data_IF_862095022129
#
_entry.id   IF_862095022129
#
_cell.length_a   1.000
_cell.length_b   1.000
_cell.length_c   1.000
_cell.angle_alpha   90.00
_cell.angle_beta   90.00
_cell.angle_gamma   90.00
#
_symmetry.space_group_name_H-M   'P 1'
#
loop_
_entity.id
_entity.type
_entity.pdbx_description
1 polymer ?
#
# COMPACT_ATOMS: atom_id res chain seq x y z
N UNK A 1 -11.71 -10.16 38.90
CA UNK A 1 -13.33 -10.56 38.52
C UNK A 1 -14.37 -10.49 39.64
N UNK A 2 -14.57 -11.68 40.44
CA UNK A 2 -15.44 -11.17 41.43
C UNK A 2 -15.47 -10.21 42.31
N UNK A 3 -14.98 -9.62 42.82
CA UNK A 3 -14.84 -8.41 43.13
C UNK A 3 -15.71 -7.16 42.39
N UNK A 4 -15.43 -7.17 41.17
CA UNK A 4 -15.80 -6.16 39.87
C UNK A 4 -17.38 -6.81 40.22
N UNK A 5 -17.92 -8.07 40.22
CA UNK A 5 -19.25 -8.74 40.01
C UNK A 5 -20.17 -8.47 41.20
N UNK A 6 -19.69 -8.19 42.50
CA UNK A 6 -20.39 -7.80 43.80
C UNK A 6 -20.60 -9.31 44.68
N UNK A 7 -20.06 -10.77 43.74
CA UNK A 7 -20.07 -11.59 44.61
C UNK A 7 -19.24 -12.60 45.28
N UNK A 8 -19.67 -12.32 46.74
CA UNK A 8 -18.91 -12.90 48.30
C UNK A 8 -18.64 -14.16 47.42
N UNK A 9 -17.00 -14.32 47.89
CA UNK A 9 -16.20 -15.55 47.59
C UNK A 9 -15.14 -15.70 48.75
N UNK A 10 -15.00 -16.75 48.98
CA UNK A 10 -13.58 -17.13 49.77
C UNK A 10 -12.48 -17.92 48.83
N UNK A 11 -11.49 -18.18 49.16
CA UNK A 11 -10.57 -18.50 48.34
C UNK A 11 -9.61 -19.49 49.45
N UNK A 12 -9.54 -21.16 48.57
CA UNK A 12 -8.85 -21.64 50.10
C UNK A 12 -7.88 -22.87 48.83
N UNK A 13 -6.65 -22.49 49.89
CA UNK A 13 -5.49 -23.51 48.48
C UNK A 13 -5.02 -24.17 49.58
N UNK A 14 -4.91 -25.29 48.67
CA UNK A 14 -4.18 -26.87 49.36
C UNK A 14 -3.10 -27.03 49.08
N UNK A 15 -2.32 -26.13 48.34
CA UNK A 15 -0.87 -26.74 48.02
C UNK A 15 -1.32 -27.38 46.44
N UNK A 16 -2.24 -27.77 45.98
CA UNK A 16 -2.31 -28.44 44.76
C UNK A 16 -3.32 -27.54 43.54
N UNK A 17 -4.00 -26.51 44.58
CA UNK A 17 -4.37 -25.86 43.89
C UNK A 17 -5.34 -24.58 44.28
N UNK A 18 -5.98 -23.94 43.83
CA UNK A 18 -7.17 -22.82 44.59
C UNK A 18 -7.97 -23.49 44.33
N UNK A 19 -9.20 -23.39 45.05
CA UNK A 19 -10.87 -23.24 45.24
C UNK A 19 -11.36 -22.34 45.58
N UNK A 20 -12.41 -21.91 45.08
CA UNK A 20 -13.14 -21.04 44.83
C UNK A 20 -14.34 -21.18 45.73
N UNK A 21 -14.28 -20.68 47.11
CA UNK A 21 -15.86 -20.75 47.29
C UNK A 21 -16.63 -19.71 47.47
N UNK A 22 -18.22 -20.38 47.08
CA UNK A 22 -19.02 -19.32 46.81
C UNK A 22 -20.49 -19.58 47.69
N UNK A 23 -21.17 -18.80 47.91
CA UNK A 23 -22.88 -19.30 48.73
C UNK A 23 -23.43 -20.64 47.78
N UNK A 24 -24.40 -21.10 47.86
CA UNK A 24 -25.45 -22.27 46.76
C UNK A 24 -25.78 -21.23 45.95
N UNK A 25 -26.45 -20.35 46.23
CA UNK A 25 -27.24 -19.52 45.26
C UNK A 25 -26.55 -18.69 44.38
N UNK A 26 -25.97 -18.39 44.42
CA UNK A 26 -24.49 -17.71 43.63
C UNK A 26 -23.73 -18.87 42.62
N UNK A 27 -23.33 -19.90 42.63
CA UNK A 27 -22.77 -21.25 42.08
C UNK A 27 -22.86 -21.32 41.18
N UNK A 28 -23.95 -21.34 39.90
CA UNK A 28 -24.36 -20.83 38.69
C UNK A 28 -23.92 -19.64 38.05
N UNK A 29 -24.25 -18.76 38.55
CA UNK A 29 -23.37 -17.32 38.18
C UNK A 29 -22.31 -17.07 38.22
N UNK A 30 -21.25 -17.80 39.49
CA UNK A 30 -19.65 -17.62 39.60
C UNK A 30 -19.66 -18.98 38.49
N UNK A 31 -19.78 -19.88 38.26
CA UNK A 31 -19.29 -21.03 36.99
C UNK A 31 -19.62 -20.25 35.63
N UNK A 32 -20.89 -19.40 35.44
CA UNK A 32 -20.80 -18.59 34.13
C UNK A 32 -19.75 -17.62 33.83
N UNK A 33 -19.33 -16.86 35.24
CA UNK A 33 -18.42 -15.73 34.96
C UNK A 33 -17.11 -16.42 35.08
N UNK A 34 -17.12 -17.54 35.61
CA UNK A 34 -15.76 -17.74 35.30
C UNK A 34 -15.66 -18.63 33.83
N UNK A 35 -16.57 -19.47 33.19
CA UNK A 35 -16.29 -19.43 31.98
C UNK A 35 -16.19 -18.60 30.79
N UNK A 36 -16.60 -17.36 31.15
CA UNK A 36 -16.71 -16.13 30.42
C UNK A 36 -15.42 -15.74 30.58
N UNK A 37 -15.23 -15.47 31.69
CA UNK A 37 -13.39 -14.99 32.06
C UNK A 37 -12.06 -15.83 31.12
N UNK A 38 -12.51 -17.33 31.24
CA UNK A 38 -11.84 -18.06 30.77
C UNK A 38 -11.71 -17.98 29.23
N UNK A 39 -12.70 -17.69 28.29
CA UNK A 39 -12.93 -17.61 27.04
C UNK A 39 -12.23 -15.99 26.70
N UNK A 40 -12.37 -15.05 27.31
CA UNK A 40 -11.79 -13.95 27.21
C UNK A 40 -10.41 -14.01 27.50
N UNK A 41 -9.91 -14.87 28.19
CA UNK A 41 -8.29 -14.86 28.43
C UNK A 41 -8.12 -15.76 27.63
N UNK A 42 -8.46 -16.68 27.26
CA UNK A 42 -8.20 -17.42 25.43
C UNK A 42 -7.94 -16.49 24.52
N UNK A 43 -8.77 -15.67 24.26
CA UNK A 43 -8.72 -14.97 23.27
C UNK A 43 -8.26 -14.01 23.17
N UNK A 44 -7.79 -13.18 24.38
CA UNK A 44 -6.76 -11.97 24.71
C UNK A 44 -5.33 -12.99 23.99
N UNK A 45 -4.66 -14.35 24.92
CA UNK A 45 -4.15 -14.75 24.65
C UNK A 45 -3.53 -15.60 23.21
N UNK A 46 -4.90 -15.70 22.60
CA UNK A 46 -4.41 -16.00 21.31
C UNK A 46 -4.49 -14.99 20.13
N UNK A 47 -4.86 -13.62 20.91
CA UNK A 47 -4.52 -12.09 19.91
C UNK A 47 -3.00 -12.08 20.09
N UNK A 48 -2.25 -11.98 21.39
CA UNK A 48 -1.37 -11.63 22.27
C UNK A 48 -0.59 -12.57 20.96
N UNK A 49 -0.54 -13.64 20.93
CA UNK A 49 0.42 -14.69 20.04
C UNK A 49 0.57 -14.00 18.83
N UNK A 50 -0.39 -13.78 17.87
CA UNK A 50 -0.96 -13.57 16.86
C UNK A 50 0.01 -12.56 16.37
N UNK A 51 -0.19 -11.44 17.72
CA UNK A 51 0.71 -10.28 17.62
C UNK A 51 1.95 -10.20 17.89
N UNK A 52 2.68 -11.30 18.67
CA UNK A 52 3.89 -11.14 18.39
C UNK A 52 4.33 -12.03 17.31
N UNK A 53 3.89 -12.87 17.06
CA UNK A 53 4.33 -13.38 15.43
C UNK A 53 4.40 -12.56 13.99
N UNK A 54 3.57 -11.67 14.36
CA UNK A 54 3.76 -10.35 13.23
C UNK A 54 5.00 -9.46 13.52
N UNK A 55 4.85 -9.44 14.78
CA UNK A 55 5.97 -8.54 14.85
C UNK A 55 7.25 -9.30 14.71
N UNK A 56 7.17 -10.47 15.25
CA UNK A 56 8.64 -11.46 15.16
C UNK A 56 9.02 -11.20 13.67
N UNK A 57 8.13 -11.32 12.86
CA UNK A 57 8.42 -11.04 11.71
C UNK A 57 9.66 -10.47 10.94
N UNK A 58 10.84 -11.08 10.30
CA UNK A 58 12.00 -10.46 9.64
C UNK A 58 11.57 -9.58 8.56
N UNK A 59 11.75 -8.20 7.90
CA UNK A 59 11.81 -7.61 6.96
C UNK A 59 12.41 -8.29 5.88
N UNK A 60 11.69 -8.01 4.62
CA UNK A 60 12.40 -8.48 3.33
C UNK A 60 13.27 -7.60 3.09
N UNK A 61 14.30 -8.74 2.77
CA UNK A 61 16.10 -7.89 1.85
C UNK A 61 15.32 -7.29 0.99
N UNK A 62 16.21 -6.98 0.33
CA UNK A 62 16.55 -6.25 -1.50
C UNK A 62 15.80 -5.16 -1.15
N UNK A 63 15.16 -4.16 -0.90
CA UNK A 63 15.13 -2.94 -0.54
C UNK A 63 15.88 -2.10 -1.21
N UNK A 64 17.57 -2.13 -1.16
CA UNK A 64 18.31 -1.56 -2.23
C UNK A 64 17.99 -1.42 -3.87
N UNK A 65 18.12 -3.09 -4.03
CA UNK A 65 17.65 -2.73 -5.53
C UNK A 65 16.77 -2.62 -5.64
N UNK A 66 15.27 -2.74 -5.56
CA UNK A 66 13.99 -2.25 -5.51
C UNK A 66 14.01 -0.42 -5.65
N UNK A 67 14.96 0.46 -4.64
CA UNK A 67 15.26 1.73 -5.12
C UNK A 67 15.78 2.12 -6.14
N UNK A 68 17.17 1.59 -5.92
CA UNK A 68 18.10 1.68 -7.05
C UNK A 68 17.36 1.47 -8.02
N UNK A 69 16.85 0.48 -8.89
CA UNK A 69 15.80 -0.30 -10.37
C UNK A 69 15.22 1.13 -10.52
N UNK A 70 14.17 1.58 -9.39
CA UNK A 70 12.94 3.05 -9.51
C UNK A 70 13.90 4.08 -9.92
N UNK A 71 14.70 4.18 -8.96
CA UNK A 71 15.83 5.49 -9.30
C UNK A 71 15.97 5.60 -10.73
N UNK A 72 17.21 4.61 -10.95
CA UNK A 72 17.49 4.15 -12.10
C UNK A 72 16.37 4.37 -13.79
N UNK A 73 15.22 3.84 -13.61
CA UNK A 73 14.25 4.12 -14.36
C UNK A 73 14.01 5.77 -14.66
N UNK A 74 14.06 6.45 -13.42
CA UNK A 74 13.34 7.83 -13.59
C UNK A 74 14.30 8.59 -13.81
N UNK A 75 15.65 8.12 -13.52
CA UNK A 75 17.24 9.02 -14.16
C UNK A 75 17.35 8.44 -15.68
N UNK A 76 17.09 7.29 -16.00
CA UNK A 76 17.40 7.10 -17.39
C UNK A 76 16.02 8.11 -18.45
N UNK A 77 14.93 8.01 -18.30
CA UNK A 77 13.95 8.43 -18.73
C UNK A 77 14.21 10.33 -18.37
N UNK A 78 14.59 10.66 -17.43
CA UNK A 78 14.72 12.38 -17.27
C UNK A 78 16.24 12.40 -18.34
N UNK A 79 16.74 11.58 -18.52
CA UNK A 79 18.08 11.74 -19.71
C UNK A 79 17.66 11.94 -20.63
N UNK A 80 17.23 10.68 -21.12
CA UNK A 80 15.90 10.78 -22.19
C UNK A 80 15.04 11.99 -22.95
N UNK A 81 14.64 12.12 -21.91
CA UNK A 81 13.73 13.77 -21.90
C UNK A 81 14.95 15.25 -22.32
N UNK A 82 15.73 15.28 -21.74
CA UNK A 82 16.93 16.44 -21.42
C UNK A 82 17.54 15.99 -22.39
N UNK A 83 18.30 15.35 -23.26
CA UNK A 83 19.25 15.08 -24.14
C UNK A 83 18.32 14.93 -25.57
N UNK A 84 17.23 14.03 -25.28
CA UNK A 84 16.12 13.98 -26.96
C UNK A 84 16.88 13.53 -28.11
N UNK A 85 18.01 12.19 -27.46
CA UNK A 85 19.20 11.54 -28.50
C UNK A 85 18.12 11.25 -29.70
N UNK A 86 17.53 10.84 -29.67
CA UNK A 86 16.11 10.15 -30.89
C UNK A 86 15.06 11.08 -31.43
N UNK A 87 15.51 12.44 -31.35
CA UNK A 87 14.48 13.39 -31.94
C UNK A 87 13.11 13.21 -31.69
N UNK A 88 12.97 13.10 -30.55
CA UNK A 88 11.27 12.12 -29.46
C UNK A 88 11.50 13.19 -28.68
N UNK A 89 10.07 13.81 -28.77
CA UNK A 89 9.09 14.58 -28.00
C UNK A 89 8.48 13.69 -27.15
N UNK A 90 9.24 12.71 -25.86
CA UNK A 90 8.95 12.44 -24.51
C UNK A 90 7.67 12.52 -23.90
N UNK A 91 7.40 13.70 -23.67
CA UNK A 91 6.56 13.76 -23.13
C UNK A 91 5.11 13.91 -24.04
N UNK A 92 5.49 14.19 -25.27
CA UNK A 92 4.41 14.33 -25.86
C UNK A 92 3.79 12.90 -26.21
N UNK A 93 4.53 11.79 -26.12
CA UNK A 93 4.71 10.43 -26.44
C UNK A 93 3.48 9.84 -25.57
N UNK A 94 4.18 10.14 -23.99
CA UNK A 94 4.17 9.46 -22.97
C UNK A 94 3.54 10.00 -21.60
N UNK A 95 3.24 11.04 -21.90
CA UNK A 95 2.29 12.11 -21.07
C UNK A 95 0.81 11.39 -20.92
N UNK A 96 0.22 11.36 -19.77
CA UNK A 96 -1.29 10.89 -19.74
C UNK A 96 -2.19 11.83 -20.37
N UNK A 97 -3.24 11.31 -21.26
CA UNK A 97 -3.75 12.79 -21.57
C UNK A 97 -5.51 11.81 -21.75
N UNK A 98 -6.26 12.91 -21.53
CA UNK A 98 -7.71 12.42 -21.64
C UNK A 98 -8.04 12.51 -23.13
N UNK A 99 -8.42 10.91 -23.66
CA UNK A 99 -8.33 11.34 -25.23
C UNK A 99 -9.93 12.17 -25.48
N UNK A 100 -10.10 12.56 -26.74
CA UNK A 100 -11.51 13.42 -27.25
C UNK A 100 -12.33 12.29 -27.50
N UNK A 101 -14.06 12.59 -26.97
CA UNK A 101 -14.59 11.87 -27.34
C UNK A 101 -14.67 10.86 -28.34
N UNK A 102 -14.81 9.66 -27.93
CA UNK A 102 -15.01 8.88 -29.05
C UNK A 102 -13.32 7.86 -29.85
N UNK A 103 -12.74 8.45 -29.38
CA UNK A 103 -11.30 8.24 -29.42
C UNK A 103 -10.42 6.92 -28.35
N UNK A 104 -10.13 6.22 -29.11
CA UNK A 104 -9.37 4.99 -27.88
C UNK A 104 -8.26 5.41 -27.05
N UNK A 105 -8.60 4.67 -25.88
CA UNK A 105 -7.34 5.08 -24.89
C UNK A 105 -5.74 4.47 -25.06
N UNK A 106 -5.24 5.52 -24.50
CA UNK A 106 -3.60 4.83 -25.47
C UNK A 106 -3.17 4.30 -24.03
N UNK A 107 -3.48 3.19 -23.48
CA UNK A 107 -3.09 2.92 -22.32
C UNK A 107 -1.59 2.68 -21.83
N UNK A 108 -0.84 2.64 -22.82
CA UNK A 108 0.54 2.90 -21.89
C UNK A 108 1.38 4.49 -21.20
N UNK A 109 -0.10 5.22 -21.49
CA UNK A 109 0.44 6.40 -21.27
C UNK A 109 -0.28 6.35 -19.59
N UNK A 110 -1.13 6.05 -19.25
CA UNK A 110 -1.18 5.70 -17.82
C UNK A 110 -0.26 4.86 -16.88
N UNK A 111 1.32 4.15 -17.78
CA UNK A 111 2.36 3.74 -17.34
C UNK A 111 3.34 4.69 -17.33
N UNK A 112 3.75 5.29 -18.93
CA UNK A 112 4.67 6.10 -19.48
C UNK A 112 4.87 7.59 -18.27
N UNK A 113 3.67 8.09 -18.12
CA UNK A 113 3.32 9.69 -17.18
C UNK A 113 3.68 9.41 -16.29
N UNK A 114 3.71 8.30 -15.63
CA UNK A 114 4.49 7.72 -14.17
C UNK A 114 5.95 7.91 -13.98
N UNK A 115 6.46 7.51 -14.84
CA UNK A 115 7.68 7.79 -15.38
C UNK A 115 8.79 9.03 -16.01
N UNK A 116 7.90 10.06 -16.17
CA UNK A 116 7.77 11.19 -16.89
C UNK A 116 8.27 12.39 -15.84
N UNK A 117 8.87 13.62 -15.41
CA UNK A 117 8.83 15.13 -14.59
C UNK A 117 8.89 16.04 -15.57
N UNK A 118 8.07 17.20 -14.53
CA UNK A 118 8.20 18.36 -15.49
C UNK A 118 9.72 19.31 -14.73
N UNK A 119 9.85 19.01 -13.77
CA UNK A 119 11.00 19.55 -13.07
C UNK A 119 12.14 18.54 -12.66
N UNK A 120 13.48 19.38 -12.58
CA UNK A 120 14.28 18.83 -11.23
C UNK A 120 13.80 18.68 -10.27
N UNK A 121 12.92 19.28 -9.19
CA UNK A 121 12.22 19.53 -8.06
C UNK A 121 11.57 18.48 -7.92
N UNK A 122 10.82 18.34 -9.20
CA UNK A 122 9.58 17.24 -8.79
C UNK A 122 10.18 15.80 -8.64
N UNK A 123 10.97 15.29 -10.20
CA UNK A 123 11.65 14.20 -10.15
C UNK A 123 12.10 13.96 -8.28
N UNK A 124 13.20 14.99 -7.84
CA UNK A 124 13.98 14.92 -6.68
C UNK A 124 12.95 14.39 -5.73
N UNK A 125 11.77 15.10 -5.37
CA UNK A 125 10.96 14.77 -4.04
C UNK A 125 10.10 13.63 -4.64
N UNK A 126 9.64 13.07 -5.77
CA UNK A 126 9.16 11.74 -6.16
C UNK A 126 10.68 10.27 -6.00
N UNK A 127 11.35 10.81 -5.94
CA UNK A 127 12.76 9.74 -5.99
C UNK A 127 13.03 9.60 -4.25
N UNK A 128 12.88 10.89 -3.61
CA UNK A 128 12.57 11.03 -1.94
C UNK A 128 11.29 10.23 -1.52
N UNK A 129 10.54 10.71 -1.83
CA UNK A 129 9.20 9.71 -0.95
C UNK A 129 8.89 8.68 -1.79
N UNK A 130 9.27 8.01 -3.09
CA UNK A 130 8.89 7.06 -3.77
C UNK A 130 9.93 5.90 -3.44
N UNK A 131 11.30 6.39 -2.90
CA UNK A 131 12.25 5.39 -2.41
C UNK A 131 11.86 4.93 -0.90
N UNK A 132 11.26 6.07 -0.18
CA UNK A 132 10.58 5.90 1.55
C UNK A 132 9.82 4.94 1.15
N UNK A 133 8.55 5.40 0.42
CA UNK A 133 7.34 4.08 0.24
C UNK A 133 7.98 3.04 -0.23
N UNK A 134 8.62 2.56 -0.97
CA UNK A 134 9.23 1.70 -1.94
C UNK A 134 9.66 0.51 -1.07
N UNK A 135 10.51 1.33 -0.06
CA UNK A 135 11.18 0.78 1.01
C UNK A 135 10.51 -0.31 2.31
N UNK A 136 9.78 0.72 2.58
CA UNK A 136 8.65 0.21 3.63
C UNK A 136 7.99 -1.31 3.02
N UNK A 137 7.38 -0.72 1.33
CA UNK A 137 6.55 -1.64 0.84
C UNK A 137 7.16 -2.87 0.65
N UNK A 138 8.55 -2.73 0.25
CA UNK A 138 9.82 -3.99 0.36
C UNK A 138 9.58 -4.62 1.66
N UNK A 139 10.14 -3.82 2.94
CA UNK A 139 10.52 -4.87 3.83
C UNK A 139 9.03 -5.68 4.14
N UNK A 140 7.85 -5.06 3.99
CA UNK A 140 6.53 -5.98 4.26
C UNK A 140 6.35 -6.72 2.99
N UNK A 141 6.28 -6.63 1.85
CA UNK A 141 5.75 -7.52 1.08
C UNK A 141 6.66 -8.28 -0.08
N UNK A 142 8.02 -7.72 0.45
CA UNK A 142 9.25 -8.32 -0.38
C UNK A 142 9.55 -7.16 -2.05
N UNK A 143 10.62 -7.34 -2.01
CA UNK A 143 11.15 -6.72 -3.59
C UNK A 143 10.37 -6.23 -4.74
N UNK A 144 9.81 -8.09 -5.34
CA UNK A 144 9.11 -8.04 -6.26
C UNK A 144 8.02 -7.54 -6.06
N UNK A 145 7.33 -8.18 -4.83
CA UNK A 145 5.25 -7.32 -5.08
C UNK A 145 5.52 -6.48 -4.40
N UNK A 146 6.24 -5.85 -3.52
CA UNK A 146 6.46 -4.81 -3.47
C UNK A 146 6.00 -3.37 -3.99
N UNK A 147 7.03 -3.40 -5.05
CA UNK A 147 7.48 -2.31 -6.44
C UNK A 147 5.93 -2.47 -7.29
N UNK A 148 5.92 -3.62 -7.26
CA UNK A 148 4.99 -4.07 -8.22
C UNK A 148 3.75 -3.92 -8.04
N UNK A 149 2.96 -3.58 -6.66
CA UNK A 149 1.71 -4.05 -6.18
C UNK A 149 1.82 -1.33 -5.95
N UNK A 150 3.26 -1.13 -6.00
CA UNK A 150 3.48 0.34 -6.25
C UNK A 150 2.72 0.79 -8.17
N UNK A 151 3.63 -0.19 -8.67
CA UNK A 151 3.25 0.54 -9.97
C UNK A 151 2.04 0.04 -10.46
N UNK A 152 1.27 -0.87 -10.08
CA UNK A 152 -0.02 -1.21 -10.48
C UNK A 152 -0.82 0.06 -9.80
N UNK A 153 -1.12 -0.02 -8.66
CA UNK A 153 -1.80 1.59 -7.89
C UNK A 153 -2.02 2.20 -8.67
N UNK A 154 -0.24 2.95 -9.53
CA UNK A 154 -0.67 4.12 -10.12
C UNK A 154 -1.02 4.12 -11.62
N UNK A 155 -0.50 3.03 -12.07
CA UNK A 155 -1.55 2.25 -13.33
C UNK A 155 -3.24 2.44 -13.53
N UNK A 156 -3.77 1.63 -12.46
CA UNK A 156 -4.93 1.79 -12.02
C UNK A 156 -5.68 3.04 -11.90
N UNK A 157 -4.82 3.99 -11.34
CA UNK A 157 -5.26 5.48 -11.23
C UNK A 157 -5.28 5.93 -12.29
N UNK A 158 -3.91 6.18 -13.22
CA UNK A 158 -3.94 6.99 -13.93
C UNK A 158 -4.96 6.48 -14.70
N UNK A 159 -5.22 5.20 -15.19
CA UNK A 159 -6.29 4.59 -16.26
C UNK A 159 -7.90 5.14 -15.80
N UNK A 160 -8.36 5.23 -14.93
CA UNK A 160 -9.14 5.77 -14.18
C UNK A 160 -9.69 7.15 -14.59
N UNK A 161 -7.97 7.61 -13.89
CA UNK A 161 -7.72 9.45 -14.47
C UNK A 161 -8.11 9.62 -15.89
N UNK A 162 -7.50 8.82 -16.53
CA UNK A 162 -7.94 9.03 -17.98
C UNK A 162 -9.12 9.21 -18.70
N UNK A 163 -10.01 8.08 -17.93
CA UNK A 163 -11.48 8.05 -18.18
C UNK A 163 -12.22 9.20 -17.84
N UNK A 164 -11.94 9.61 -16.70
CA UNK A 164 -13.20 10.85 -16.08
C UNK A 164 -12.52 12.21 -16.35
N UNK A 165 -11.18 12.42 -16.72
CA UNK A 165 -10.76 13.83 -16.79
C UNK A 165 -11.42 14.37 -18.40
N UNK A 166 -11.31 15.61 -18.11
CA UNK A 166 -12.05 16.14 -18.91
C UNK A 166 -10.98 16.20 -20.41
N UNK A 167 -11.18 16.63 -22.18
CA UNK A 167 -11.07 16.78 -23.12
C UNK A 167 -9.84 17.55 -22.93
N UNK A 168 -8.15 17.48 -23.21
CA UNK A 168 -7.36 18.04 -23.18
C UNK A 168 -6.14 18.18 -21.80
N UNK A 169 -6.98 17.41 -20.51
CA UNK A 169 -5.97 16.90 -19.72
C UNK A 169 -5.04 16.05 -19.92
N UNK A 170 -3.98 16.59 -18.92
CA UNK A 170 -2.66 16.27 -19.54
C UNK A 170 -1.76 16.18 -17.76
N UNK A 171 -1.26 14.85 -17.55
CA UNK A 171 -0.18 14.41 -16.13
C UNK A 171 0.60 14.31 -16.41
N UNK A 172 1.99 14.40 -15.35
CA UNK A 172 3.00 13.54 -15.85
C UNK A 172 3.86 13.63 -14.15
N UNK A 173 3.82 12.50 -13.85
CA UNK A 173 4.62 12.67 -12.45
C UNK A 173 4.66 10.91 -12.04
N UNK A 174 5.67 10.70 -11.25
CA UNK A 174 5.58 9.08 -10.34
C UNK A 174 4.49 9.38 -9.01
N UNK A 175 4.02 10.81 -8.48
CA UNK A 175 3.54 11.22 -7.41
C UNK A 175 2.21 10.05 -7.23
N UNK A 176 1.60 9.74 -8.43
CA UNK A 176 0.40 9.28 -8.53
C UNK A 176 0.90 7.34 -7.59
N UNK A 177 2.13 6.74 -8.02
CA UNK A 177 2.21 5.58 -7.46
C UNK A 177 2.86 5.77 -6.45
N UNK A 178 3.46 6.87 -5.88
CA UNK A 178 4.21 7.48 -4.98
C UNK A 178 2.74 7.26 -3.49
N UNK A 179 1.89 8.06 -4.19
CA UNK A 179 0.78 7.83 -3.00
C UNK A 179 0.00 6.57 -3.15
N UNK A 180 0.10 5.48 -4.17
CA UNK A 180 -0.13 4.56 -4.45
C UNK A 180 0.41 3.44 -2.96
N UNK A 181 1.69 3.65 -3.00
CA UNK A 181 2.60 2.96 -1.92
C UNK A 181 1.95 3.51 -0.60
N UNK A 182 1.69 4.84 -0.26
CA UNK A 182 0.13 5.43 1.09
C UNK A 182 -0.47 3.80 1.30
N UNK A 183 -1.05 4.27 0.53
CA UNK A 183 -2.57 4.10 0.13
C UNK A 183 -2.48 2.35 0.52
N UNK A 184 -1.23 1.35 -0.41
CA UNK A 184 -0.98 -0.26 0.20
C UNK A 184 -0.54 -0.50 1.19
N UNK A 185 0.39 0.33 1.82
CA UNK A 185 0.72 0.35 3.41
C UNK A 185 -0.46 0.60 4.42
N UNK A 186 -0.97 1.83 4.44
CA UNK A 186 -2.49 1.81 4.72
C UNK A 186 -3.72 0.65 4.87
N UNK A 187 -3.95 0.18 3.53
CA UNK A 187 -4.81 -0.63 3.48
C UNK A 187 -4.79 -1.91 4.18
N UNK A 188 -3.28 -2.75 3.98
CA UNK A 188 -2.85 -3.43 4.60
C UNK A 188 -3.12 -3.44 6.11
N UNK A 189 -2.23 -2.47 6.70
CA UNK A 189 -2.43 -2.31 8.33
C UNK A 189 -3.29 -2.16 8.77
N UNK A 190 -4.46 -1.44 8.14
CA UNK A 190 -6.45 -1.45 8.63
C UNK A 190 -7.03 -2.57 8.62
N UNK A 191 -6.61 -3.61 7.62
CA UNK A 191 -7.14 -4.58 7.32
C UNK A 191 -6.04 -6.14 8.71
N UNK A 192 -5.10 -5.88 8.63
CA UNK A 192 -4.67 -6.63 10.34
C UNK A 192 -4.98 -6.20 11.57
N UNK A 193 -5.42 -5.14 11.53
CA UNK A 193 -5.70 -4.54 12.65
C UNK A 193 -7.39 -4.77 13.16
N UNK A 194 -8.47 -4.44 12.05
CA UNK A 194 -9.64 -5.07 11.91
C UNK A 194 -9.39 -6.45 12.22
N UNK A 195 -8.47 -7.59 11.87
CA UNK A 195 -8.18 -9.11 11.51
C UNK A 195 -7.96 -8.98 13.53
N UNK A 196 -7.38 -8.25 14.13
CA UNK A 196 -6.57 -8.69 15.72
C UNK A 196 -7.25 -7.94 16.30
N UNK A 197 -9.24 -7.73 15.94
CA UNK A 197 -10.11 -6.67 16.56
C UNK A 197 -9.58 -5.89 17.70
N UNK A 198 -8.56 -5.14 17.20
CA UNK A 198 -8.21 -3.45 18.11
C UNK A 198 -9.19 -2.84 18.38
N UNK A 199 -8.91 -1.98 19.78
CA UNK A 199 -9.69 -0.68 19.93
C UNK A 199 -10.24 -0.32 19.00
N UNK A 200 -11.27 0.19 18.92
CA UNK A 200 -12.02 1.45 17.64
C UNK A 200 -11.15 2.54 17.41
N UNK A 201 -10.46 3.15 17.79
CA UNK A 201 -9.65 4.05 17.89
C UNK A 201 -8.40 3.81 17.20
N UNK A 202 -7.73 2.61 17.47
CA UNK A 202 -6.39 2.20 16.95
C UNK A 202 -6.73 1.82 15.40
N UNK A 203 -8.34 1.20 14.85
CA UNK A 203 -8.53 0.59 13.46
C UNK A 203 -8.43 1.31 12.43
N UNK A 204 -8.54 2.80 12.94
CA UNK A 204 -8.55 4.06 11.87
C UNK A 204 -7.01 4.73 11.43
N UNK A 205 -6.21 4.35 13.13
CA UNK A 205 -4.81 5.40 12.33
C UNK A 205 -4.31 4.86 11.30
N UNK A 206 -4.13 3.80 10.95
CA UNK A 206 -3.53 3.28 9.35
C UNK A 206 -4.32 4.36 8.20
N UNK A 207 -5.41 4.80 8.19
CA UNK A 207 -6.40 5.39 7.32
C UNK A 207 -5.99 6.71 7.86
N UNK A 208 -6.18 7.29 8.77
CA UNK A 208 -5.94 8.67 9.37
C UNK A 208 -4.37 9.60 8.78
N UNK A 209 -3.58 7.99 8.67
CA UNK A 209 -1.93 8.06 8.69
C UNK A 209 -1.84 8.61 7.50
N UNK A 210 -2.41 7.55 6.72
CA UNK A 210 -2.49 7.80 4.89
C UNK A 210 -3.04 8.81 4.86
N UNK A 211 -4.35 9.64 4.81
CA UNK A 211 -5.23 10.59 4.45
C UNK A 211 -4.21 11.55 5.08
N UNK A 212 -4.10 11.60 6.21
CA UNK A 212 -3.03 13.19 6.77
C UNK A 212 -2.05 13.42 5.45
N UNK A 213 -1.34 12.15 5.30
CA UNK A 213 -0.03 12.16 4.67
C UNK A 213 -0.75 12.84 2.92
N UNK A 214 -1.95 11.83 2.30
CA UNK A 214 -2.23 12.87 1.25
C UNK A 214 -2.35 14.68 1.57
N UNK A 215 -3.41 14.92 2.33
CA UNK A 215 -3.33 15.88 2.44
C UNK A 215 -2.07 17.25 2.56
N UNK A 216 -1.66 16.33 3.54
CA UNK A 216 -0.05 17.50 3.18
C UNK A 216 0.47 17.88 2.50
N UNK A 217 0.94 16.34 1.66
CA UNK A 217 1.95 16.38 0.70
C UNK A 217 1.01 16.42 -1.02
N UNK A 218 -0.16 16.05 -1.03
CA UNK A 218 -0.98 15.71 -2.10
C UNK A 218 -1.64 17.32 -2.42
N UNK A 219 -1.36 18.17 -2.06
CA UNK A 219 -2.53 19.29 -1.91
C UNK A 219 -1.79 20.92 -2.34
N UNK A 220 -0.35 20.78 -2.33
CA UNK A 220 0.48 21.74 -2.42
C UNK A 220 1.03 22.02 -3.68
N UNK A 221 0.70 23.25 -4.01
CA UNK A 221 1.16 23.85 -5.51
C UNK A 221 0.09 24.16 -6.57
N UNK A 222 0.08 25.16 -7.60
CA UNK A 222 -0.77 25.64 -8.38
C UNK A 222 -0.81 24.58 -9.93
N UNK A 223 -0.01 23.11 -9.76
CA UNK A 223 0.20 22.35 -10.76
C UNK A 223 0.39 21.19 -9.99
N UNK A 224 -0.38 20.92 -9.24
CA UNK A 224 -0.38 19.39 -8.47
C UNK A 224 -1.64 19.00 -8.88
N UNK A 225 -1.61 17.48 -9.74
CA UNK A 225 -2.64 16.60 -10.00
C UNK A 225 -2.99 15.76 -8.57
N UNK A 226 -4.14 16.45 -7.99
CA UNK A 226 -5.08 16.24 -6.82
C UNK A 226 -5.81 14.96 -6.79
N UNK A 227 -5.99 14.98 -8.10
CA UNK A 227 -6.90 13.97 -8.50
C UNK A 227 -5.96 12.27 -8.59
N UNK A 228 -5.38 12.36 -9.75
CA UNK A 228 -4.52 11.54 -9.13
C UNK A 228 -3.25 10.91 -8.53
N UNK A 229 -3.71 11.90 -6.90
CA UNK A 229 -3.30 11.59 -5.82
C UNK A 229 -4.32 10.67 -5.14
N UNK A 230 -5.45 11.03 -5.33
CA UNK A 230 -6.68 10.48 -4.64
C UNK A 230 -6.60 9.28 -5.17
N UNK A 231 -6.64 9.28 -6.47
CA UNK A 231 -7.22 8.03 -7.22
C UNK A 231 -5.63 6.79 -6.80
N UNK A 232 -4.45 7.39 -6.55
CA UNK A 232 -3.25 6.52 -6.49
C UNK A 232 -3.55 5.94 -5.05
N UNK A 233 -4.23 6.54 -3.99
CA UNK A 233 -4.37 6.25 -2.86
C UNK A 233 -5.05 4.97 -2.50
N UNK A 234 -6.12 5.49 -3.02
CA UNK A 234 -7.62 4.91 -3.17
C UNK A 234 -7.36 2.90 -3.61
N UNK A 235 -6.45 3.20 -5.01
CA UNK A 235 -5.93 1.84 -5.89
C UNK A 235 -5.34 1.07 -4.76
N UNK A 236 -4.21 1.95 -4.37
CA UNK A 236 -3.34 1.09 -3.26
C UNK A 236 -4.09 0.91 -2.33
N UNK A 237 -4.87 1.47 -1.50
CA UNK A 237 -5.62 0.91 -0.18
C UNK A 237 -6.03 -0.01 -0.19
N UNK A 238 -7.22 -0.03 -1.94
CA UNK A 238 -7.57 -1.68 -1.71
C UNK A 238 -6.45 -2.99 -2.90
N UNK A 239 -5.69 -2.79 -3.21
CA UNK A 239 -4.71 -3.81 -3.51
C UNK A 239 -3.99 -4.29 -1.92
N UNK A 240 -3.95 -3.41 -0.88
CA UNK A 240 -3.31 -3.16 0.31
C UNK A 240 -4.13 -4.21 1.22
N UNK A 241 -5.17 -4.10 0.95
CA UNK A 241 -6.50 -4.53 1.57
C UNK A 241 -6.39 -6.48 0.68
N UNK A 242 -6.38 -6.34 -0.70
CA UNK A 242 -5.97 -7.56 -1.45
C UNK A 242 -4.85 -8.54 -0.73
N UNK A 243 -4.24 -7.60 -0.43
CA UNK A 243 -2.61 -8.22 0.07
C UNK A 243 -2.71 -9.15 1.25
N UNK A 244 -3.51 -8.55 1.91
CA UNK A 244 -3.87 -8.77 3.57
C UNK A 244 -4.83 -10.34 3.16
N UNK A 245 -5.72 -10.04 2.17
CA UNK A 245 -6.59 -11.27 2.52
C UNK A 245 -5.89 -12.62 1.89
N UNK A 246 -5.31 -12.24 0.93
CA UNK A 246 -4.24 -13.22 0.20
C UNK A 246 -2.95 -13.93 0.99
N UNK A 247 -2.79 -12.92 2.16
CA UNK A 247 -1.61 -13.15 3.20
C UNK A 247 -0.30 -13.05 2.01
N UNK A 248 -0.30 -12.61 1.24
CA UNK A 248 0.93 -11.84 0.19
C UNK A 248 2.51 -11.79 1.64
N UNK A 249 2.55 -11.28 2.58
CA UNK A 249 3.64 -11.41 3.34
C UNK A 249 3.65 -12.70 3.91
N UNK A 250 3.65 -13.58 4.01
CA UNK A 250 3.58 -15.07 3.78
C UNK A 250 4.47 -15.62 3.59
N UNK A 251 4.70 -15.71 1.67
CA UNK A 251 5.29 -16.20 0.85
C UNK A 251 7.20 -15.29 0.68
N UNK A 252 7.58 -15.80 1.54
CA UNK A 252 9.32 -15.41 1.24
C UNK A 252 10.05 -16.43 0.20
N UNK A 253 9.51 -17.24 -0.50
CA UNK A 253 10.17 -17.70 -2.08
C UNK A 253 10.49 -16.52 -2.95
N UNK A 254 11.70 -16.89 -3.27
CA UNK A 254 12.03 -15.72 -4.37
C UNK A 254 11.66 -15.81 -6.11
N UNK A 255 11.07 -17.20 -5.93
CA UNK A 255 10.17 -17.10 -7.53
C UNK A 255 9.10 -16.13 -7.73
N UNK A 256 7.93 -15.52 -6.86
CA UNK A 256 6.96 -15.00 -7.07
C UNK A 256 7.94 -13.49 -6.49
N UNK A 257 8.59 -13.04 -6.04
CA UNK A 257 9.05 -11.60 -5.91
C UNK A 257 10.01 -11.40 -7.71
N UNK A 258 10.93 -12.47 -7.85
CA UNK A 258 11.87 -12.26 -9.30
C UNK A 258 10.37 -12.18 -10.34
N UNK A 259 9.62 -12.88 -10.51
CA UNK A 259 8.32 -12.90 -11.30
C UNK A 259 7.70 -11.42 -10.93
N UNK A 260 7.09 -11.00 -9.89
CA UNK A 260 6.50 -9.53 -9.82
C UNK A 260 7.53 -8.07 -10.81
N UNK A 261 9.05 -8.33 -10.33
CA UNK A 261 9.81 -7.44 -10.63
C UNK A 261 10.30 -7.54 -11.92
N UNK A 262 10.32 -8.42 -12.78
CA UNK A 262 10.52 -9.01 -14.17
C UNK A 262 9.21 -8.55 -14.48
N UNK A 263 7.83 -8.98 -14.39
CA UNK A 263 6.69 -8.45 -14.65
C UNK A 263 6.61 -6.86 -15.00
N UNK A 264 6.70 -5.81 -13.92
CA UNK A 264 7.02 -4.85 -13.68
C UNK A 264 7.92 -4.10 -14.38
N UNK A 265 9.15 -4.71 -14.72
CA UNK A 265 10.27 -4.17 -15.93
C UNK A 265 9.37 -4.62 -17.31
N UNK A 266 9.34 -4.83 -17.26
CA UNK A 266 8.83 -5.83 -18.89
C UNK A 266 7.57 -4.22 -19.15
N UNK A 267 6.59 -4.33 -18.20
CA UNK A 267 5.34 -3.33 -18.37
C UNK A 267 5.74 -2.13 -18.79
N UNK A 268 7.22 -1.90 -17.87
CA UNK A 268 7.43 -0.04 -18.44
C UNK A 268 8.45 0.09 -19.71
N UNK A 269 9.19 -1.21 -19.90
CA UNK A 269 9.84 -1.28 -21.23
C UNK A 269 8.59 -1.10 -22.62
N UNK A 270 7.50 -2.24 -22.22
CA UNK A 270 6.18 -2.72 -23.19
C UNK A 270 5.82 -1.12 -23.64
N UNK A 271 5.41 -0.64 -22.49
CA UNK A 271 4.79 0.82 -22.49
C UNK A 271 5.81 1.88 -23.38
N UNK A 272 7.06 2.18 -22.98
CA UNK A 272 7.41 3.15 -23.76
C UNK A 272 7.66 2.50 -25.20
N UNK A 273 8.06 1.42 -25.62
CA UNK A 273 7.91 0.62 -26.89
C UNK A 273 6.41 1.54 -27.59
N UNK A 274 5.29 1.22 -26.93
CA UNK A 274 4.26 0.98 -27.50
C UNK A 274 3.84 2.78 -28.03
N UNK A 275 4.15 4.05 -26.88
CA UNK A 275 4.36 5.17 -26.71
C UNK A 275 5.22 5.27 -27.79
N UNK A 276 6.43 5.00 -28.42
CA UNK A 276 7.73 5.50 -29.08
C UNK A 276 7.11 4.65 -30.99
N UNK A 277 6.32 4.08 -31.16
CA UNK A 277 6.10 3.51 -32.27
C UNK A 277 4.87 4.23 -32.78
N UNK A 278 4.02 4.84 -31.49
CA UNK A 278 2.82 5.91 -31.93
C UNK A 278 3.37 6.97 -32.43
N UNK A 279 3.87 7.44 -31.75
CA UNK A 279 5.07 8.69 -32.26
C UNK A 279 5.66 8.45 -33.29
N UNK A 280 6.44 7.38 -34.11
CA UNK A 280 6.88 7.40 -35.06
C UNK A 280 5.96 6.79 -36.35
N UNK A 281 4.48 6.86 -35.63
CA UNK A 281 3.79 6.26 -36.89
C UNK A 281 3.23 7.69 -37.38
N UNK A 282 3.30 8.63 -36.50
CA UNK A 282 2.72 10.11 -36.87
C UNK A 282 3.79 10.74 -38.11
N UNK A 283 4.73 10.38 -38.06
CA UNK A 283 6.03 10.94 -39.09
C UNK A 283 5.97 10.30 -40.52
#
# INVERSE_FOLDING_TARGET
>A
MFEATGLAYTLAGDGSGWALHVAPEFAARAQDEMQRYAAERSLFAARQRKRSDLQARKPFGGATAGAAGYALVLLLVAFGVGDSPFSVDWVASGALKAPPVGQHLEWWRALTALTLHQSPEHLLSNLVFGVAGGVLCTRLFGYGIGWFGILISGVLANLVEMSIAPAGYSAIGASTAVFGSVGLLSGYAWRQRLTLRERWLYRWTPLMGGVSLLALLGAGGEHVDVLGHLLGFLAGLLLGWGYALAGVPRNRRAAPQNLAAGAGAALIVVAWWAALRAAGAQY
#
